data_IF_924428291868
#
_entry.id   IF_924428291868
#
_cell.length_a   1.000
_cell.length_b   1.000
_cell.length_c   1.000
_cell.angle_alpha   90.00
_cell.angle_beta   90.00
_cell.angle_gamma   90.00
#
_symmetry.space_group_name_H-M   'P 1'
#
loop_
_entity.id
_entity.type
_entity.pdbx_description
1 polymer ?
#
# COMPACT_ATOMS: atom_id res chain seq x y z
N UNK A 1 28.46 64.58 18.79
CA UNK A 1 29.85 63.91 18.16
C UNK A 1 30.76 63.09 18.67
N UNK A 2 30.44 61.89 19.68
CA UNK A 2 31.26 61.38 20.36
C UNK A 2 30.61 60.06 20.68
N UNK A 3 30.06 59.23 20.33
CA UNK A 3 29.63 58.02 19.69
C UNK A 3 29.56 56.85 18.85
N UNK A 4 30.62 57.15 17.40
CA UNK A 4 30.87 56.50 16.48
C UNK A 4 32.04 56.00 16.13
N UNK A 5 33.14 56.26 17.13
CA UNK A 5 34.54 55.60 16.90
C UNK A 5 35.02 54.61 18.04
N UNK A 6 34.21 54.35 19.01
CA UNK A 6 34.83 53.05 19.58
C UNK A 6 33.81 51.55 19.38
N UNK A 7 33.97 51.64 18.27
CA UNK A 7 32.92 50.31 17.56
C UNK A 7 33.96 49.76 16.52
N UNK A 8 35.09 50.82 15.46
CA UNK A 8 35.95 49.82 14.61
C UNK A 8 37.12 49.05 15.36
N UNK A 9 36.78 49.05 16.78
CA UNK A 9 38.05 48.61 17.23
C UNK A 9 38.31 47.08 18.10
N UNK A 10 36.91 46.78 17.35
CA UNK A 10 37.24 45.43 18.17
C UNK A 10 36.72 44.38 16.88
N UNK A 11 36.94 44.56 15.81
CA UNK A 11 37.03 44.03 14.43
C UNK A 11 35.93 42.97 14.28
N UNK A 12 34.49 42.97 14.68
CA UNK A 12 33.14 42.38 14.48
C UNK A 12 32.36 43.39 13.45
N UNK A 13 32.78 43.54 12.33
CA UNK A 13 32.18 43.94 11.27
C UNK A 13 31.47 42.93 10.57
N UNK A 14 31.93 41.53 10.60
CA UNK A 14 31.31 40.39 10.15
C UNK A 14 30.86 38.97 11.36
N UNK A 15 29.91 39.85 11.85
CA UNK A 15 29.02 38.68 12.77
C UNK A 15 27.37 39.17 11.92
N UNK A 16 27.17 38.94 10.51
CA UNK A 16 26.45 38.77 9.41
C UNK A 16 27.04 37.86 8.55
N UNK A 17 27.84 37.60 8.05
CA UNK A 17 28.27 36.09 7.66
C UNK A 17 28.11 34.44 8.20
N UNK A 18 26.45 34.36 8.22
CA UNK A 18 26.06 33.51 8.59
C UNK A 18 26.70 32.46 8.02
N UNK A 19 28.33 31.95 8.29
CA UNK A 19 29.10 30.97 7.63
C UNK A 19 28.16 29.53 7.65
N UNK A 20 28.04 28.78 6.42
CA UNK A 20 27.88 27.87 6.66
C UNK A 20 27.14 26.62 7.78
N UNK A 21 26.19 27.64 8.52
CA UNK A 21 25.16 27.26 9.93
C UNK A 21 23.91 26.56 9.44
N UNK A 22 23.53 25.28 9.89
CA UNK A 22 22.48 25.08 9.51
C UNK A 22 21.53 26.05 11.17
N UNK A 23 20.57 26.19 10.58
CA UNK A 23 19.43 27.03 11.92
C UNK A 23 18.95 26.07 12.90
N UNK A 24 19.54 26.93 13.81
CA UNK A 24 19.32 25.76 15.18
C UNK A 24 17.98 24.78 15.29
N UNK A 25 17.09 25.49 14.76
CA UNK A 25 15.47 25.11 14.60
C UNK A 25 15.55 23.68 13.15
N UNK A 26 16.50 23.99 12.39
CA UNK A 26 16.36 22.63 11.07
C UNK A 26 17.00 21.50 11.91
N UNK A 27 18.11 21.22 12.68
CA UNK A 27 18.95 20.56 13.63
C UNK A 27 17.93 19.15 13.28
N UNK A 28 16.62 18.94 13.77
CA UNK A 28 15.80 17.43 14.51
C UNK A 28 15.55 17.44 12.64
N UNK A 29 15.56 17.97 11.71
CA UNK A 29 15.30 17.51 10.72
C UNK A 29 16.87 16.65 9.65
N UNK A 30 17.64 17.37 9.83
CA UNK A 30 18.74 17.21 9.02
C UNK A 30 19.38 15.52 8.96
N UNK A 31 18.76 14.78 10.17
CA UNK A 31 19.79 13.67 10.06
C UNK A 31 18.96 12.78 8.72
N UNK A 32 17.14 13.37 8.53
CA UNK A 32 16.72 12.59 7.26
C UNK A 32 16.61 12.89 6.49
N UNK A 33 16.84 14.42 5.99
CA UNK A 33 16.79 14.46 4.62
C UNK A 33 17.81 14.15 3.04
N UNK A 34 18.52 13.99 3.99
CA UNK A 34 20.02 12.76 2.92
C UNK A 34 19.58 11.42 3.05
N UNK A 35 18.57 11.02 3.58
CA UNK A 35 18.32 9.57 3.46
C UNK A 35 17.53 8.75 2.58
N UNK A 36 16.99 7.76 1.71
CA UNK A 36 16.08 7.04 1.28
C UNK A 36 15.16 7.79 2.13
N UNK A 37 13.89 7.91 0.98
CA UNK A 37 12.40 8.29 1.38
C UNK A 37 11.73 7.55 2.19
N UNK A 38 11.64 6.42 1.28
CA UNK A 38 10.55 5.04 1.46
C UNK A 38 11.25 4.54 2.99
N UNK A 39 12.41 4.46 3.11
CA UNK A 39 12.68 3.85 4.86
C UNK A 39 12.13 4.83 5.57
N UNK A 40 13.04 6.32 5.66
CA UNK A 40 12.43 6.77 7.12
C UNK A 40 11.25 7.72 6.99
N UNK A 41 10.50 7.65 6.30
CA UNK A 41 9.40 9.16 6.05
C UNK A 41 8.51 8.77 7.60
N UNK A 42 7.98 7.48 7.99
CA UNK A 42 7.67 7.57 9.46
C UNK A 42 8.38 7.86 10.23
N UNK A 43 9.22 7.70 10.55
CA UNK A 43 10.91 8.36 11.76
C UNK A 43 11.00 9.91 11.30
N UNK A 44 10.40 10.12 9.74
CA UNK A 44 10.56 11.82 9.40
C UNK A 44 9.42 12.61 9.91
N UNK A 45 7.96 11.73 9.63
CA UNK A 45 6.80 12.35 9.90
C UNK A 45 6.71 13.12 10.89
N UNK A 46 6.33 12.52 12.37
CA UNK A 46 6.26 13.15 13.70
C UNK A 46 7.18 14.41 13.94
N UNK A 47 8.48 14.42 13.60
CA UNK A 47 9.37 15.76 13.36
C UNK A 47 9.07 16.50 12.57
N UNK A 48 8.81 16.43 11.36
CA UNK A 48 8.65 17.02 10.02
C UNK A 48 7.18 17.44 10.36
N UNK A 49 6.08 17.29 10.84
CA UNK A 49 4.68 17.14 11.30
C UNK A 49 4.45 18.56 12.43
N UNK A 50 5.02 18.15 13.12
CA UNK A 50 5.22 19.14 14.56
C UNK A 50 6.37 20.52 14.00
N UNK A 51 7.39 20.13 13.62
CA UNK A 51 8.08 21.45 13.57
C UNK A 51 7.19 22.44 12.26
N UNK A 52 6.46 21.89 11.22
CA UNK A 52 5.72 22.31 10.17
C UNK A 52 4.88 23.27 10.96
N UNK A 53 3.90 22.18 11.79
CA UNK A 53 3.43 23.51 12.72
C UNK A 53 3.62 24.53 13.22
N UNK A 54 4.47 24.40 13.79
CA UNK A 54 5.11 25.57 14.21
C UNK A 54 5.79 26.78 13.47
N UNK A 55 6.31 26.43 12.14
CA UNK A 55 7.05 27.00 11.40
C UNK A 55 6.53 27.74 9.80
N UNK A 56 5.18 26.78 9.25
CA UNK A 56 4.75 26.77 8.49
C UNK A 56 5.60 27.34 7.26
N UNK A 57 4.95 27.41 6.33
CA UNK A 57 5.52 27.90 4.88
C UNK A 57 6.80 28.73 4.76
N UNK A 58 6.83 29.43 5.67
CA UNK A 58 8.29 30.56 6.23
C UNK A 58 9.42 29.52 6.78
N UNK A 59 8.71 28.62 7.23
CA UNK A 59 10.25 27.79 7.76
C UNK A 59 10.64 26.94 6.56
N UNK A 60 9.55 26.32 5.83
CA UNK A 60 10.35 25.59 4.56
C UNK A 60 10.55 26.45 3.45
N UNK A 61 10.74 27.42 3.47
CA UNK A 61 11.11 28.36 2.60
C UNK A 61 12.78 28.81 2.98
N UNK A 62 12.85 28.87 4.18
CA UNK A 62 14.21 28.91 5.09
C UNK A 62 14.73 27.27 4.79
N UNK A 63 14.69 26.12 5.15
CA UNK A 63 14.80 25.04 4.90
C UNK A 63 15.54 24.68 3.48
N UNK A 64 14.62 25.05 2.47
CA UNK A 64 14.87 25.13 0.85
C UNK A 64 16.43 26.27 0.44
N UNK A 65 16.79 27.05 1.15
CA UNK A 65 17.72 28.03 1.51
C UNK A 65 18.77 27.67 1.75
N UNK A 66 18.75 26.78 2.83
CA UNK A 66 19.79 26.19 3.36
C UNK A 66 20.34 25.36 2.62
N UNK A 67 19.44 24.09 2.25
CA UNK A 67 19.21 23.09 1.59
C UNK A 67 18.27 22.86 0.82
N UNK A 68 18.84 23.37 -0.29
CA UNK A 68 18.16 23.00 -1.83
C UNK A 68 17.76 21.52 -2.33
N UNK A 69 18.58 21.06 -2.08
CA UNK A 69 18.79 19.37 -2.76
C UNK A 69 17.27 18.49 -1.97
N UNK A 70 17.05 19.40 -0.75
CA UNK A 70 15.85 18.23 0.17
C UNK A 70 14.31 18.64 -0.97
N UNK A 71 13.95 19.46 -1.44
CA UNK A 71 13.01 19.50 -2.45
C UNK A 71 12.39 18.33 -2.81
N UNK A 72 12.94 17.53 -3.75
CA UNK A 72 12.38 16.29 -3.78
C UNK A 72 11.63 15.55 -2.64
N UNK A 73 12.52 15.85 -1.77
CA UNK A 73 11.96 14.35 -0.79
C UNK A 73 11.08 15.30 0.47
N UNK A 74 10.77 16.69 0.17
CA UNK A 74 9.47 17.60 0.78
C UNK A 74 8.55 17.12 -0.51
N UNK A 75 8.82 17.15 -1.40
CA UNK A 75 7.63 16.87 -2.46
C UNK A 75 7.00 15.75 -2.32
N UNK A 76 7.79 14.56 -1.96
CA UNK A 76 7.64 13.06 -1.75
C UNK A 76 6.84 13.14 -0.43
N UNK A 77 7.09 13.81 0.17
CA UNK A 77 6.54 13.96 2.20
C UNK A 77 5.23 14.52 1.83
N UNK A 78 4.96 15.63 1.12
CA UNK A 78 3.87 16.46 0.87
C UNK A 78 2.57 15.64 0.42
N UNK A 79 3.58 14.65 -0.87
CA UNK A 79 2.46 13.50 -1.68
C UNK A 79 1.97 12.64 -0.47
N UNK A 80 2.99 12.13 0.24
CA UNK A 80 2.84 10.84 1.13
C UNK A 80 1.37 11.23 1.83
N UNK A 81 1.64 11.88 2.47
CA UNK A 81 1.34 12.86 3.58
C UNK A 81 -0.22 13.59 3.23
N UNK A 82 -0.64 13.92 2.07
CA UNK A 82 -1.65 14.42 1.53
C UNK A 82 -2.24 15.80 1.29
N UNK A 83 -0.76 16.74 1.89
CA UNK A 83 -0.84 18.20 2.34
C UNK A 83 -0.74 19.06 1.08
N UNK A 84 -1.35 19.63 0.41
CA UNK A 84 -2.01 19.85 -1.16
C UNK A 84 -1.35 21.15 -0.91
N UNK A 85 -1.60 21.80 0.40
CA UNK A 85 -0.71 23.27 0.18
C UNK A 85 0.78 23.39 -0.05
N UNK A 86 1.24 22.04 0.98
CA UNK A 86 2.74 22.21 0.74
C UNK A 86 3.26 22.13 -0.46
N UNK A 87 2.56 20.88 -1.43
CA UNK A 87 2.76 20.35 -2.37
C UNK A 87 2.80 21.62 -3.85
N UNK A 88 1.51 22.42 -3.39
CA UNK A 88 1.36 23.59 -4.57
C UNK A 88 2.61 24.89 -3.99
N UNK A 89 2.84 24.76 -3.01
CA UNK A 89 4.06 25.86 -2.71
C UNK A 89 5.80 25.07 -3.03
N UNK A 90 5.32 23.97 -2.89
CA UNK A 90 6.98 23.62 -3.23
C UNK A 90 7.09 23.17 -5.16
N UNK A 91 5.93 23.34 -5.57
CA UNK A 91 6.14 22.71 -7.06
C UNK A 91 5.69 24.41 -7.69
N UNK A 92 6.06 25.67 -6.86
CA UNK A 92 6.55 26.71 -7.71
C UNK A 92 7.96 27.23 -7.55
N UNK A 93 8.72 26.18 -7.04
CA UNK A 93 10.20 26.53 -6.78
C UNK A 93 10.74 26.19 -8.24
N UNK A 94 10.72 25.08 -8.08
CA UNK A 94 11.41 24.10 -9.34
C UNK A 94 10.66 23.18 -9.86
N UNK A 95 9.72 23.58 -11.34
CA UNK A 95 8.41 22.32 -11.96
C UNK A 95 9.35 21.44 -12.38
N UNK A 96 11.04 21.71 -13.32
CA UNK A 96 11.67 21.17 -14.34
C UNK A 96 11.85 19.65 -13.49
N UNK A 97 12.21 20.08 -12.01
CA UNK A 97 13.22 19.16 -11.50
C UNK A 97 11.62 17.97 -10.47
N UNK A 98 10.80 18.94 -10.23
CA UNK A 98 9.87 17.81 -9.36
C UNK A 98 8.57 17.18 -10.35
N UNK A 99 8.65 18.01 -11.53
CA UNK A 99 7.74 16.85 -12.67
C UNK A 99 8.56 15.53 -13.39
N UNK A 100 9.67 15.67 -12.92
CA UNK A 100 10.49 14.53 -13.25
C UNK A 100 10.79 13.34 -12.01
N UNK A 101 10.16 13.49 -10.94
CA UNK A 101 10.08 12.84 -9.94
C UNK A 101 9.60 11.54 -10.16
N UNK A 102 10.45 10.45 -10.48
CA UNK A 102 9.61 8.87 -10.56
C UNK A 102 8.65 8.51 -9.60
N UNK A 103 7.67 7.75 -9.76
CA UNK A 103 6.76 7.18 -8.85
C UNK A 103 5.82 7.99 -7.81
N UNK A 104 6.19 9.17 -8.31
CA UNK A 104 5.25 10.12 -7.36
C UNK A 104 3.53 9.81 -7.11
N UNK A 105 2.81 9.51 -8.56
CA UNK A 105 1.74 9.06 -8.75
C UNK A 105 1.70 7.85 -7.82
N UNK A 106 2.27 7.06 -8.32
CA UNK A 106 2.26 5.52 -7.09
C UNK A 106 2.38 5.64 -5.79
N UNK A 107 2.81 7.19 -5.42
CA UNK A 107 2.82 7.31 -4.00
C UNK A 107 1.49 8.04 -3.51
N UNK A 108 1.08 8.88 -4.15
CA UNK A 108 -0.44 9.21 -4.22
C UNK A 108 -1.78 7.97 -4.31
N UNK A 109 -1.41 7.53 -4.91
CA UNK A 109 -2.57 6.35 -5.09
C UNK A 109 -2.33 5.25 -3.63
N UNK A 110 -1.14 5.05 -4.00
CA UNK A 110 -0.92 3.71 -2.25
C UNK A 110 -1.03 4.34 -1.10
N UNK A 111 -1.51 5.60 -0.93
CA UNK A 111 -2.26 6.57 0.14
C UNK A 111 -3.10 7.27 0.29
N UNK A 112 -4.05 6.30 -1.06
CA UNK A 112 -5.55 6.79 -0.68
C UNK A 112 -5.86 8.79 -1.22
N UNK A 113 -5.04 9.23 -1.46
CA UNK A 113 -4.86 10.82 -1.98
C UNK A 113 -5.63 10.84 -2.89
N UNK A 114 -6.60 10.68 -3.68
CA UNK A 114 -7.35 10.99 -4.41
C UNK A 114 -6.89 12.64 -4.96
N UNK A 115 -7.39 13.57 -4.12
CA UNK A 115 -7.01 14.89 -4.93
C UNK A 115 -5.60 15.01 -4.98
N UNK A 116 -4.64 14.60 -4.52
CA UNK A 116 -2.84 15.16 -4.74
C UNK A 116 -2.86 14.18 -6.01
N UNK A 117 -3.70 13.04 -6.24
CA UNK A 117 -2.76 12.40 -7.69
C UNK A 117 -4.04 12.96 -8.82
N UNK A 118 -4.98 13.47 -8.50
CA UNK A 118 -5.43 14.33 -9.50
C UNK A 118 -5.29 15.55 -9.72
N UNK A 119 -4.86 16.57 -8.99
CA UNK A 119 -3.48 17.29 -8.83
C UNK A 119 -2.45 17.36 -9.53
N UNK A 120 -1.44 15.99 -9.39
CA UNK A 120 -0.34 15.75 -9.81
C UNK A 120 -0.59 15.48 -11.70
N UNK A 121 -1.70 14.78 -11.25
CA UNK A 121 -2.34 14.19 -12.79
C UNK A 121 -2.61 15.74 -14.20
N UNK A 122 -3.36 16.73 -13.38
CA UNK A 122 -3.43 18.09 -14.09
C UNK A 122 -1.84 18.78 -14.54
N UNK A 123 -1.20 18.53 -14.01
CA UNK A 123 0.29 19.58 -13.43
C UNK A 123 0.85 18.56 -14.76
N UNK A 124 0.84 17.64 -15.26
CA UNK A 124 1.73 16.72 -16.07
C UNK A 124 3.04 15.74 -15.90
N UNK A 125 3.02 15.56 -14.10
CA UNK A 125 3.53 14.60 -13.58
C UNK A 125 3.93 13.61 -13.72
N UNK A 126 4.84 12.89 -14.52
CA UNK A 126 5.62 11.89 -14.80
C UNK A 126 5.54 10.83 -13.38
N UNK A 127 5.72 9.59 -14.07
CA UNK A 127 5.98 8.37 -12.72
C UNK A 127 5.02 7.97 -12.28
N UNK A 128 3.92 7.44 -13.16
CA UNK A 128 2.78 6.66 -12.87
C UNK A 128 3.10 5.62 -13.24
N UNK A 129 3.15 3.95 -12.35
CA UNK A 129 3.05 2.88 -13.32
C UNK A 129 1.64 1.95 -12.90
N UNK A 130 1.91 0.54 -13.63
CA UNK A 130 0.87 -0.15 -12.86
C UNK A 130 0.90 -0.37 -11.64
N UNK A 131 2.02 0.30 -10.27
CA UNK A 131 2.21 0.00 -9.03
C UNK A 131 1.22 0.72 -8.33
N UNK A 132 0.43 1.96 -9.10
CA UNK A 132 -0.52 2.86 -9.11
C UNK A 132 -1.88 2.39 -8.61
N UNK A 133 -2.61 1.62 -9.66
CA UNK A 133 -4.05 0.77 -9.48
C UNK A 133 -3.56 -0.49 -8.93
N UNK A 134 -2.13 -1.36 -8.90
CA UNK A 134 -2.42 -2.25 -7.94
C UNK A 134 -2.18 -2.08 -6.66
N UNK A 135 -1.89 -0.67 -5.70
CA UNK A 135 -1.77 -0.48 -4.73
C UNK A 135 -3.09 0.13 -4.35
N UNK A 136 -3.98 0.73 -5.44
CA UNK A 136 -4.98 1.36 -4.70
C UNK A 136 -6.10 0.70 -5.18
N UNK A 137 -5.77 -0.90 -5.52
CA UNK A 137 -7.11 -1.83 -5.97
C UNK A 137 -6.42 -2.81 -4.35
N UNK A 138 -5.39 -2.86 -3.99
CA UNK A 138 -5.13 -4.11 -2.55
C UNK A 138 -5.66 -3.15 -1.36
N UNK A 139 -5.80 -1.75 -1.41
CA UNK A 139 -6.50 -0.94 -0.56
C UNK A 139 -8.38 -0.87 -0.35
N UNK A 140 -8.77 -1.25 -1.57
CA UNK A 140 -9.89 -0.78 -1.99
C UNK A 140 -10.38 -0.07 -2.14
N UNK A 141 -10.13 1.28 -2.61
CA UNK A 141 -9.61 2.54 -3.37
C UNK A 141 -10.38 2.92 -4.70
N UNK A 142 -11.10 2.56 -4.97
CA UNK A 142 -12.20 2.00 -6.24
C UNK A 142 -12.32 3.77 -6.92
N UNK A 143 -12.48 4.32 -5.94
CA UNK A 143 -12.01 6.11 -6.29
C UNK A 143 -10.99 6.24 -7.36
N UNK A 144 -9.91 5.59 -7.08
CA UNK A 144 -8.45 5.80 -7.51
C UNK A 144 -8.16 4.52 -8.72
N UNK A 145 -8.58 3.87 -8.32
CA UNK A 145 -8.99 2.93 -9.94
C UNK A 145 -9.61 3.24 -11.03
N UNK A 146 -11.27 3.92 -10.18
CA UNK A 146 -11.61 4.36 -11.76
C UNK A 146 -10.70 5.67 -11.78
N UNK A 147 -9.94 6.36 -11.34
CA UNK A 147 -9.17 7.39 -11.59
C UNK A 147 -8.05 7.35 -12.59
N UNK A 148 -7.54 6.41 -12.67
CA UNK A 148 -6.71 5.60 -12.51
C UNK A 148 -7.09 4.72 -14.37
N UNK A 149 -8.44 4.19 -14.19
CA UNK A 149 -8.35 3.29 -15.30
C UNK A 149 -8.93 4.44 -16.10
N UNK A 150 -9.69 5.36 -16.20
CA UNK A 150 -9.97 6.61 -16.79
C UNK A 150 -9.24 7.59 -17.64
N UNK A 151 -8.11 7.79 -17.13
CA UNK A 151 -7.20 8.93 -17.32
C UNK A 151 -6.05 8.32 -17.53
N UNK A 152 -5.08 7.54 -17.30
CA UNK A 152 -4.08 6.88 -17.36
C UNK A 152 -4.02 5.40 -18.04
N UNK A 153 -3.01 5.06 -19.00
CA UNK A 153 -2.85 4.26 -19.46
C UNK A 153 -1.41 3.08 -19.79
N UNK A 154 -1.12 3.20 -18.24
CA UNK A 154 -0.48 1.84 -17.41
C UNK A 154 -0.83 0.79 -17.37
N UNK A 155 -2.12 0.63 -16.98
CA UNK A 155 -3.14 -0.32 -16.74
C UNK A 155 -2.97 -0.96 -14.90
N UNK A 156 -3.03 -2.18 -15.13
CA UNK A 156 -2.42 -2.73 -13.95
C UNK A 156 -1.81 -4.02 -14.33
N UNK A 157 -1.42 -5.11 -13.22
CA UNK A 157 -1.31 -6.26 -13.14
C UNK A 157 -2.19 -7.28 -12.61
N UNK A 158 -2.31 -8.36 -12.39
CA UNK A 158 -3.01 -9.51 -11.92
C UNK A 158 -2.74 -8.84 -10.88
N UNK A 159 -1.72 -8.32 -9.95
CA UNK A 159 -1.54 -8.61 -8.33
C UNK A 159 -2.90 -7.03 -8.05
N UNK A 160 -3.45 -6.86 -8.97
CA UNK A 160 -4.27 -5.36 -8.76
C UNK A 160 -5.60 -6.34 -8.36
N UNK A 161 -6.14 -7.07 -8.98
CA UNK A 161 -7.44 -7.95 -8.98
C UNK A 161 -6.90 -8.60 -7.20
N UNK A 162 -5.79 -9.82 -8.00
CA UNK A 162 -5.56 -10.41 -6.37
C UNK A 162 -5.55 -9.58 -4.58
N UNK A 163 -4.73 -8.64 -5.18
CA UNK A 163 -4.76 -7.36 -3.85
C UNK A 163 -6.46 -7.42 -3.36
N UNK A 164 -7.11 -6.58 -3.85
CA UNK A 164 -8.66 -6.58 -3.48
C UNK A 164 -9.36 -7.56 -3.47
N UNK A 165 -9.14 -8.89 -4.04
CA UNK A 165 -9.57 -9.99 -3.49
C UNK A 165 -9.17 -10.67 -2.16
N UNK A 166 -7.86 -10.79 -1.74
CA UNK A 166 -7.39 -10.60 -0.95
C UNK A 166 -7.87 -10.22 0.58
N UNK A 167 -7.84 -8.66 -0.03
CA UNK A 167 -8.31 -7.66 1.50
C UNK A 167 -10.13 -7.76 1.27
N UNK A 168 -10.76 -8.88 0.66
CA UNK A 168 -12.16 -8.57 0.66
C UNK A 168 -13.12 -7.34 0.11
N UNK A 169 -12.28 -6.32 -1.46
CA UNK A 169 -12.21 -5.16 -1.43
C UNK A 169 -13.91 -5.98 -3.32
N UNK A 170 -14.72 -6.46 -2.82
CA UNK A 170 -15.81 -6.51 -3.41
C UNK A 170 -15.80 -5.61 -4.51
N UNK A 171 -15.98 -4.41 -4.26
CA UNK A 171 -16.69 -3.15 -4.99
C UNK A 171 -15.49 -3.51 -6.41
N UNK A 172 -14.18 -3.51 -5.94
CA UNK A 172 -12.67 -2.80 -6.64
C UNK A 172 -12.65 -4.34 -7.54
N UNK A 173 -13.14 -5.80 -7.05
CA UNK A 173 -13.11 -7.17 -8.14
C UNK A 173 -14.08 -6.96 -8.77
N UNK A 174 -15.54 -6.41 -8.67
CA UNK A 174 -16.22 -6.31 -9.72
C UNK A 174 -16.09 -5.09 -10.59
N UNK A 175 -15.44 -3.92 -10.53
CA UNK A 175 -15.22 -2.71 -11.09
C UNK A 175 -13.98 -3.52 -12.29
N UNK A 176 -12.81 -3.93 -11.24
CA UNK A 176 -12.06 -4.93 -12.89
C UNK A 176 -12.28 -6.00 -13.09
N UNK A 177 -12.98 -6.53 -12.80
CA UNK A 177 -13.46 -7.85 -13.84
C UNK A 177 -13.95 -7.51 -14.92
N UNK A 178 -14.91 -6.20 -14.59
CA UNK A 178 -15.91 -5.56 -15.92
C UNK A 178 -15.10 -4.39 -16.67
N UNK A 179 -14.10 -3.88 -16.47
CA UNK A 179 -13.50 -3.20 -16.96
C UNK A 179 -11.81 -3.36 -17.47
N UNK A 180 -11.44 -4.76 -16.90
CA UNK A 180 -9.65 -5.14 -17.27
C UNK A 180 -9.77 -6.88 -17.55
N UNK A 181 -8.49 -6.98 -18.38
CA UNK A 181 -8.25 -8.32 -19.03
C UNK A 181 -7.70 -9.10 -18.13
N UNK A 182 -6.91 -8.94 -17.07
CA UNK A 182 -5.51 -9.21 -16.51
C UNK A 182 -5.86 -10.60 -15.54
N UNK A 183 -7.28 -10.34 -15.34
CA UNK A 183 -7.72 -11.19 -14.01
C UNK A 183 -7.02 -11.42 -12.72
N UNK A 184 -7.60 -12.74 -12.05
CA UNK A 184 -6.67 -13.28 -11.41
C UNK A 184 -5.99 -14.52 -11.47
N UNK A 185 -5.13 -14.69 -10.19
CA UNK A 185 -4.31 -16.50 -10.04
C UNK A 185 -4.78 -17.73 -9.20
N UNK A 186 -5.08 -18.63 -9.60
CA UNK A 186 -5.87 -19.96 -8.36
C UNK A 186 -5.30 -19.55 -6.62
N UNK A 187 -3.91 -19.00 -6.83
CA UNK A 187 -3.39 -18.76 -5.22
C UNK A 187 -3.89 -17.29 -4.81
N UNK A 188 -4.65 -16.61 -5.53
CA UNK A 188 -5.05 -15.13 -5.48
C UNK A 188 -6.51 -15.93 -4.49
N UNK A 189 -7.03 -16.26 -4.61
CA UNK A 189 -8.35 -17.11 -4.41
C UNK A 189 -8.29 -18.18 -3.09
N UNK A 190 -7.00 -19.20 -3.43
CA UNK A 190 -6.70 -19.95 -2.59
C UNK A 190 -6.07 -18.76 -0.49
N UNK A 191 -5.53 -17.58 -1.29
CA UNK A 191 -5.55 -16.81 -0.25
C UNK A 191 -6.94 -16.14 0.20
N UNK A 192 -7.86 -15.93 -0.87
CA UNK A 192 -9.18 -14.87 -0.21
C UNK A 192 -9.61 -16.14 0.48
N UNK A 193 -9.54 -17.57 0.19
CA UNK A 193 -10.48 -18.53 1.22
C UNK A 193 -9.85 -18.48 2.09
N UNK A 194 -8.50 -18.35 2.73
CA UNK A 194 -8.31 -18.54 3.76
C UNK A 194 -8.00 -17.27 4.72
N UNK A 195 -8.69 -15.70 4.13
CA UNK A 195 -9.21 -14.84 4.47
C UNK A 195 -10.81 -14.84 4.77
N UNK A 196 -11.32 -15.79 4.52
CA UNK A 196 -12.89 -15.48 4.42
C UNK A 196 -13.74 -15.03 3.84
N UNK A 197 -13.00 -14.16 2.98
CA UNK A 197 -14.01 -13.42 1.87
C UNK A 197 -14.78 -14.33 1.09
N UNK A 198 -16.30 -14.48 1.58
CA UNK A 198 -17.14 -15.42 0.86
C UNK A 198 -17.88 -14.76 -0.58
N UNK A 199 -17.91 -13.23 -0.42
CA UNK A 199 -18.89 -12.72 -1.13
C UNK A 199 -17.84 -12.41 -2.74
N UNK A 200 -16.07 -12.30 -2.10
CA UNK A 200 -15.01 -12.05 -3.19
C UNK A 200 -15.53 -13.46 -4.03
N UNK A 201 -15.39 -14.74 -3.67
CA UNK A 201 -15.58 -15.73 -3.85
C UNK A 201 -16.57 -16.18 -4.73
N UNK A 202 -17.71 -16.09 -4.21
CA UNK A 202 -19.16 -16.16 -4.63
C UNK A 202 -19.04 -15.18 -5.84
N UNK A 203 -18.91 -14.15 -5.90
CA UNK A 203 -18.41 -13.47 -7.42
C UNK A 203 -17.46 -14.27 -8.23
N UNK A 204 -16.61 -14.06 -8.05
CA UNK A 204 -15.66 -14.99 -9.08
C UNK A 204 -16.14 -16.51 -9.44
N UNK A 205 -16.78 -17.49 -8.61
CA UNK A 205 -17.27 -18.65 -9.12
C UNK A 205 -18.46 -18.22 -10.21
N UNK A 206 -19.48 -17.03 -10.01
CA UNK A 206 -20.11 -16.98 -10.94
C UNK A 206 -19.67 -16.12 -11.87
N UNK A 207 -18.57 -15.72 -12.15
CA UNK A 207 -17.96 -14.70 -13.17
C UNK A 207 -16.85 -14.99 -14.28
N UNK A 208 -15.63 -15.99 -13.38
CA UNK A 208 -14.51 -16.64 -13.93
C UNK A 208 -14.21 -17.69 -13.49
N UNK A 209 -13.24 -17.96 -14.55
CA UNK A 209 -12.66 -19.37 -14.78
C UNK A 209 -11.48 -20.10 -14.29
N UNK A 210 -11.10 -19.18 -13.24
CA UNK A 210 -9.41 -18.95 -13.03
C UNK A 210 -9.22 -20.44 -11.97
N UNK A 211 -10.53 -20.43 -11.30
CA UNK A 211 -10.45 -21.43 -10.10
C UNK A 211 -9.75 -21.50 -9.06
N UNK A 212 -9.64 -22.16 -7.52
CA UNK A 212 -8.77 -22.21 -6.47
C UNK A 212 -8.28 -23.33 -6.79
N UNK A 213 -7.23 -24.18 -5.97
CA UNK A 213 -6.58 -25.10 -5.25
C UNK A 213 -7.64 -25.82 -4.15
N UNK A 214 -7.11 -26.89 -3.88
CA UNK A 214 -7.50 -28.22 -3.19
C UNK A 214 -6.57 -27.09 -1.91
N UNK A 215 -6.05 -26.20 -1.40
CA UNK A 215 -5.64 -25.49 -0.40
C UNK A 215 -6.61 -24.47 0.00
N UNK A 216 -7.47 -23.69 -1.03
CA UNK A 216 -8.39 -23.41 -0.60
C UNK A 216 -9.46 -23.26 0.57
N UNK A 217 -9.65 -24.71 0.42
CA UNK A 217 -10.75 -25.84 1.33
C UNK A 217 -9.89 -25.80 2.67
N UNK A 218 -8.64 -26.50 2.66
CA UNK A 218 -7.76 -26.70 3.78
C UNK A 218 -7.37 -25.63 4.32
N UNK A 219 -7.22 -24.32 3.55
CA UNK A 219 -6.46 -22.93 4.50
C UNK A 219 -8.20 -22.00 4.94
N UNK A 220 -9.08 -22.43 4.29
CA UNK A 220 -10.34 -21.55 4.84
C UNK A 220 -10.83 -22.77 6.48
N UNK A 221 -10.62 -23.77 6.25
CA UNK A 221 -10.53 -24.77 7.56
C UNK A 221 -9.92 -24.53 8.46
N UNK A 222 -8.43 -24.61 8.26
CA UNK A 222 -7.76 -23.98 9.43
C UNK A 222 -8.21 -22.53 9.97
N UNK A 223 -8.78 -21.64 8.96
CA UNK A 223 -8.42 -19.98 9.65
C UNK A 223 -10.21 -20.39 9.68
N UNK A 224 -11.20 -21.10 9.96
CA UNK A 224 -12.20 -21.14 11.18
C UNK A 224 -13.36 -20.43 10.17
N UNK A 225 -13.29 -20.66 8.68
CA UNK A 225 -14.32 -19.74 8.14
C UNK A 225 -15.33 -20.77 7.15
N UNK A 226 -16.04 -21.54 8.39
CA UNK A 226 -17.28 -21.93 8.23
C UNK A 226 -17.98 -21.94 6.69
N UNK A 227 -18.80 -20.74 6.57
CA UNK A 227 -19.24 -20.53 4.98
C UNK A 227 -18.20 -20.89 4.26
N UNK A 228 -17.42 -20.25 4.01
CA UNK A 228 -16.36 -20.54 3.01
C UNK A 228 -16.29 -22.16 2.41
N UNK A 229 -15.74 -22.72 3.80
CA UNK A 229 -15.31 -24.16 3.43
C UNK A 229 -16.57 -24.90 3.22
N UNK A 230 -18.05 -24.21 3.67
CA UNK A 230 -19.51 -24.74 2.85
C UNK A 230 -19.73 -24.47 1.56
N UNK A 231 -19.35 -23.30 1.10
CA UNK A 231 -19.34 -22.47 -0.38
C UNK A 231 -18.31 -23.60 -1.30
N UNK A 232 -17.38 -23.67 -0.81
CA UNK A 232 -16.09 -24.37 -1.19
C UNK A 232 -16.74 -26.11 -1.25
N UNK A 233 -16.51 -26.69 -0.32
CA UNK A 233 -17.04 -28.50 -0.32
C UNK A 233 -18.65 -28.51 -1.34
N UNK A 234 -19.70 -27.28 -1.41
CA UNK A 234 -20.52 -28.17 -2.33
C UNK A 234 -20.51 -27.49 -3.62
N UNK A 235 -19.95 -26.46 -3.96
CA UNK A 235 -19.61 -25.69 -5.09
C UNK A 235 -18.32 -26.21 -6.09
N UNK A 236 -17.40 -26.70 -5.43
CA UNK A 236 -15.89 -26.78 -6.52
C UNK A 236 -15.59 -28.23 -6.08
N UNK A 237 -14.97 -28.66 -7.62
CA UNK A 237 -14.51 -29.75 -7.74
C UNK A 237 -13.19 -29.79 -8.62
N UNK A 238 -12.37 -28.74 -7.22
CA UNK A 238 -10.64 -28.41 -7.25
C UNK A 238 -9.88 -29.64 -6.63
N UNK A 239 -10.35 -30.82 -6.42
CA UNK A 239 -10.01 -31.83 -6.02
C UNK A 239 -9.97 -32.30 -4.67
N UNK A 240 -9.78 -33.30 -3.94
CA UNK A 240 -9.60 -33.42 -2.46
C UNK A 240 -8.90 -32.92 -1.74
N UNK A 241 -8.97 -32.40 -0.15
CA UNK A 241 -8.38 -31.85 0.66
C UNK A 241 -8.01 -32.55 1.57
N UNK A 242 -7.12 -33.22 1.65
CA UNK A 242 -7.18 -34.80 2.83
C UNK A 242 -6.51 -34.25 4.26
N UNK A 243 -6.45 -32.79 4.10
CA UNK A 243 -6.05 -31.86 5.83
C UNK A 243 -6.75 -31.21 6.05
N UNK A 244 -8.02 -31.16 5.42
CA UNK A 244 -9.17 -30.26 5.89
C UNK A 244 -9.89 -30.09 7.23
N UNK A 245 -9.99 -31.62 7.31
CA UNK A 245 -10.35 -32.05 8.79
C UNK A 245 -9.57 -31.41 9.95
N UNK A 246 -8.27 -31.94 9.76
CA UNK A 246 -6.92 -31.89 10.80
C UNK A 246 -6.99 -30.80 11.10
N UNK A 247 -6.67 -29.75 9.45
CA UNK A 247 -6.36 -28.52 9.80
C UNK A 247 -7.38 -27.65 10.59
N UNK A 248 -8.89 -28.25 10.45
CA UNK A 248 -9.91 -27.59 11.36
C UNK A 248 -9.78 -27.81 12.81
N UNK A 249 -9.09 -29.30 13.23
CA UNK A 249 -8.91 -29.55 14.34
C UNK A 249 -8.29 -28.88 14.64
N UNK A 250 -7.14 -28.70 14.61
CA UNK A 250 -5.32 -28.14 14.85
C UNK A 250 -6.01 -27.01 15.35
N UNK A 251 -6.96 -26.14 14.24
CA UNK A 251 -6.74 -24.40 14.56
C UNK A 251 -8.66 -24.58 15.90
N UNK A 252 -8.85 -25.73 16.29
CA UNK A 252 -10.07 -25.83 17.16
C UNK A 252 -11.57 -25.60 16.82
N UNK A 253 -12.08 -25.07 15.32
CA UNK A 253 -13.00 -25.15 14.52
C UNK A 253 -13.96 -26.53 14.16
N UNK A 254 -14.64 -26.36 15.59
CA UNK A 254 -15.10 -27.77 15.95
C UNK A 254 -16.23 -27.83 14.60
N UNK A 255 -17.01 -26.97 14.37
CA UNK A 255 -18.34 -26.71 13.68
C UNK A 255 -17.78 -27.08 11.74
N UNK A 256 -16.53 -26.38 11.58
CA UNK A 256 -15.69 -27.22 10.40
C UNK A 256 -15.79 -28.55 10.82
N UNK A 257 -14.92 -29.33 11.81
CA UNK A 257 -15.09 -30.88 11.31
C UNK A 257 -16.05 -31.39 11.53
N UNK A 258 -17.19 -31.35 12.40
CA UNK A 258 -18.93 -31.51 12.01
C UNK A 258 -18.96 -31.53 10.54
N UNK A 259 -19.42 -30.64 10.11
CA UNK A 259 -19.60 -30.17 9.10
C UNK A 259 -19.29 -30.74 8.11
N UNK A 260 -17.76 -30.91 7.97
CA UNK A 260 -17.06 -32.17 6.58
C UNK A 260 -17.37 -33.84 7.09
N UNK A 261 -17.30 -33.94 8.40
CA UNK A 261 -17.46 -35.37 8.90
C UNK A 261 -19.15 -36.22 8.22
N UNK A 262 -19.95 -34.99 8.60
CA UNK A 262 -21.35 -35.17 7.95
C UNK A 262 -21.52 -34.92 6.48
N UNK A 263 -20.92 -34.95 5.73
CA UNK A 263 -20.55 -34.76 4.09
C UNK A 263 -19.87 -35.20 3.70
N UNK A 264 -19.05 -36.19 3.55
CA UNK A 264 -18.12 -36.98 3.23
C UNK A 264 -18.25 -36.56 1.57
N UNK A 265 -17.27 -36.25 0.50
CA UNK A 265 -16.83 -36.65 -0.72
C UNK A 265 -16.55 -38.04 -1.06
N UNK A 266 -17.29 -38.29 -2.21
CA UNK A 266 -16.98 -40.13 -2.83
C UNK A 266 -15.34 -39.91 -3.08
N UNK A 267 -14.75 -39.03 -2.82
CA UNK A 267 -13.41 -38.41 -3.40
C UNK A 267 -12.76 -38.86 -2.15
N UNK A 268 -13.27 -39.12 -0.64
CA UNK A 268 -12.39 -39.43 0.39
C UNK A 268 -11.84 -40.42 0.74
N UNK A 269 -12.40 -41.39 0.27
CA UNK A 269 -11.55 -42.56 0.36
C UNK A 269 -10.70 -43.08 -0.18
N UNK A 270 -9.73 -41.93 -0.89
CA UNK A 270 -7.93 -42.56 -1.52
C UNK A 270 -7.17 -41.62 -1.12
N UNK A 271 -6.59 -42.43 -0.39
CA UNK A 271 -5.17 -42.09 0.15
C UNK A 271 -4.97 -41.40 1.36
N UNK A 272 -5.27 -41.83 2.42
CA UNK A 272 -4.52 -41.04 3.98
C UNK A 272 -2.94 -42.24 4.12
N UNK A 273 -2.00 -41.40 3.38
CA UNK A 273 -0.83 -42.14 3.39
C UNK A 273 -0.18 -41.52 4.91
N UNK A 274 -1.02 -42.78 5.73
CA UNK A 274 0.12 -42.85 7.28
C UNK A 274 1.20 -42.33 7.52
N UNK A 275 1.95 -41.94 5.72
CA UNK A 275 3.24 -41.34 6.86
C UNK A 275 3.39 -39.82 6.01
N UNK A 276 2.74 -39.28 5.96
CA UNK A 276 2.16 -37.93 6.07
C UNK A 276 1.58 -36.93 6.46
N UNK A 277 2.66 -37.00 7.88
CA UNK A 277 2.01 -36.22 9.11
C UNK A 277 1.95 -34.58 8.68
N UNK A 278 0.59 -33.91 8.68
CA UNK A 278 0.38 -32.60 9.05
C UNK A 278 1.01 -31.69 9.71
N UNK A 279 2.83 -30.91 9.33
CA UNK A 279 3.14 -30.85 10.13
C UNK A 279 2.51 -29.60 11.15
N UNK A 280 1.52 -29.15 10.37
CA UNK A 280 1.28 -27.32 10.82
C UNK A 280 2.52 -26.35 10.34
N UNK A 281 3.84 -26.46 10.05
CA UNK A 281 4.75 -25.46 10.17
C UNK A 281 4.41 -24.83 8.32
N UNK A 282 3.83 -25.24 7.56
CA UNK A 282 3.23 -24.92 6.41
C UNK A 282 2.81 -23.85 6.23
N UNK A 283 2.01 -23.22 7.28
CA UNK A 283 1.28 -22.25 7.47
C UNK A 283 2.55 -20.52 7.53
N UNK A 284 3.03 -20.61 8.04
CA UNK A 284 4.29 -19.68 8.35
C UNK A 284 4.88 -18.98 6.61
N UNK A 285 4.06 -17.91 6.16
CA UNK A 285 4.40 -16.99 5.14
C UNK A 285 4.57 -15.79 5.27
#
# INVERSE_FOLDING_TARGET
MLVGALFAQLGIDHIFSYQDGVFHDLLPLCPFLDRPFEAHVDIFHPCFASWYASRGHAGVARLLQCRPACLPYLMRYAVWSGHMELAATLHQRDRPLLMSLEKILDLAASRDHLNMLAWLHGHDYAGCTYRAMNAAAARGNLSIVRFLHDHRTEGCSRSAMNGAMINGHLGVVAFLHNHRTEGCTPYGMDITAKNGHLDVIQFLHAHRTEGCTADALTWAAAYGHLEVVRFLHEMRTEGYAPWAIEAAAAGGHTAIVQFLESHPKDNDVGICDSDVVFSGRDFDF
#
